data_IF_734417457426
#
_entry.id   IF_734417457426
#
_cell.length_a   1.000
_cell.length_b   1.000
_cell.length_c   1.000
_cell.angle_alpha   90.00
_cell.angle_beta   90.00
_cell.angle_gamma   90.00
#
_symmetry.space_group_name_H-M   'P 1'
#
loop_
_entity.id
_entity.type
_entity.pdbx_description
1 polymer ?
#
# COMPACT_ATOMS: atom_id res chain seq x y z
N UNK A 1 31.44 -40.13 -29.67
CA UNK A 1 30.91 -39.14 -30.13
C UNK A 1 29.76 -38.68 -29.44
N UNK A 2 28.85 -38.75 -28.02
CA UNK A 2 27.64 -38.56 -27.39
C UNK A 2 27.75 -37.39 -26.68
N UNK A 3 28.32 -36.83 -25.97
CA UNK A 3 28.29 -36.26 -24.81
C UNK A 3 28.64 -34.75 -24.87
N UNK A 4 28.42 -34.08 -26.40
CA UNK A 4 28.48 -32.89 -26.35
C UNK A 4 27.18 -32.05 -26.10
N UNK A 5 26.39 -32.79 -26.55
CA UNK A 5 24.79 -32.32 -26.63
C UNK A 5 24.28 -32.27 -24.96
N UNK A 6 24.72 -32.57 -24.08
CA UNK A 6 24.22 -32.68 -22.98
C UNK A 6 24.68 -31.71 -22.57
N UNK A 7 25.94 -31.35 -22.50
CA UNK A 7 26.31 -30.26 -21.95
C UNK A 7 25.83 -28.79 -22.70
N UNK A 8 25.72 -28.89 -24.47
CA UNK A 8 24.79 -28.12 -24.67
C UNK A 8 23.75 -27.59 -24.18
N UNK A 9 22.39 -28.77 -23.89
CA UNK A 9 21.26 -28.19 -23.27
C UNK A 9 21.50 -28.01 -21.81
N UNK A 10 22.38 -28.20 -20.65
CA UNK A 10 22.64 -27.97 -19.79
C UNK A 10 22.87 -26.44 -19.34
N UNK A 11 23.48 -25.81 -20.74
CA UNK A 11 24.04 -24.90 -21.07
C UNK A 11 22.95 -23.86 -21.06
N UNK A 12 22.03 -24.42 -22.69
CA UNK A 12 20.62 -23.74 -22.72
C UNK A 12 19.85 -23.43 -21.60
N UNK A 13 19.48 -24.45 -20.79
CA UNK A 13 18.34 -24.43 -19.72
C UNK A 13 19.39 -23.53 -18.70
N UNK A 14 20.67 -22.96 -18.36
CA UNK A 14 21.19 -22.25 -17.73
C UNK A 14 20.92 -20.90 -17.95
N UNK A 15 20.56 -20.48 -19.04
CA UNK A 15 20.48 -19.26 -19.84
C UNK A 15 18.75 -18.80 -19.64
N UNK A 16 18.14 -19.80 -20.00
CA UNK A 16 16.79 -19.51 -20.02
C UNK A 16 16.13 -19.20 -17.89
N UNK A 17 17.10 -19.40 -17.04
CA UNK A 17 16.86 -19.31 -16.18
C UNK A 17 17.61 -18.10 -15.60
N UNK A 18 18.30 -17.21 -16.32
CA UNK A 18 18.82 -15.66 -16.10
C UNK A 18 17.99 -14.55 -16.83
N UNK A 19 16.89 -15.30 -17.44
CA UNK A 19 16.04 -14.36 -18.37
C UNK A 19 14.84 -13.66 -17.60
N UNK A 20 14.75 -14.28 -16.09
CA UNK A 20 12.96 -13.73 -15.34
C UNK A 20 13.67 -12.69 -14.56
N UNK A 21 14.47 -12.50 -14.07
CA UNK A 21 14.73 -10.78 -13.75
C UNK A 21 14.69 -9.64 -13.50
N UNK A 22 14.53 -9.22 -14.73
CA UNK A 22 14.04 -7.68 -15.45
C UNK A 22 12.70 -7.35 -15.44
N UNK A 23 11.96 -7.15 -14.15
CA UNK A 23 10.59 -6.52 -14.14
C UNK A 23 10.79 -5.73 -12.81
N UNK A 24 10.59 -4.18 -13.20
CA UNK A 24 10.48 -3.06 -12.64
C UNK A 24 10.92 -2.86 -11.09
N UNK A 25 11.70 -2.30 -11.09
CA UNK A 25 12.43 -1.53 -10.06
C UNK A 25 11.87 -0.36 -9.60
N UNK A 26 11.45 0.67 -11.03
CA UNK A 26 10.82 2.07 -10.44
C UNK A 26 9.91 2.36 -10.16
N UNK A 27 8.67 1.62 -10.72
CA UNK A 27 7.57 2.13 -10.47
C UNK A 27 7.31 2.49 -8.51
N UNK A 28 7.79 0.60 -8.60
CA UNK A 28 7.79 0.50 -6.63
C UNK A 28 8.39 1.75 -5.96
N UNK A 29 9.64 2.09 -6.12
CA UNK A 29 10.41 3.55 -5.53
C UNK A 29 9.45 5.09 -5.94
N UNK A 30 8.82 5.16 -6.83
CA UNK A 30 8.17 6.45 -7.06
C UNK A 30 6.52 6.05 -6.23
N UNK A 31 6.40 4.77 -6.06
CA UNK A 31 5.38 4.48 -5.48
C UNK A 31 5.02 5.06 -3.84
N UNK A 32 6.00 4.28 -3.14
CA UNK A 32 7.08 4.51 -1.87
C UNK A 32 7.20 5.80 -1.90
N UNK A 33 7.48 6.60 -2.44
CA UNK A 33 8.10 8.25 -2.13
C UNK A 33 6.94 9.30 -2.22
N UNK A 34 5.62 8.63 -3.32
CA UNK A 34 4.53 9.81 -2.86
C UNK A 34 3.90 9.61 -2.19
N UNK A 35 3.48 8.36 -1.62
CA UNK A 35 2.30 7.99 -0.92
C UNK A 35 3.31 7.64 0.49
N UNK A 36 4.41 8.39 0.85
CA UNK A 36 5.29 8.14 2.18
C UNK A 36 4.89 8.53 3.00
N UNK A 37 4.45 9.93 3.36
CA UNK A 37 3.26 10.45 4.15
C UNK A 37 2.16 10.30 4.50
N UNK A 38 1.48 9.31 3.39
CA UNK A 38 -0.11 8.59 3.72
C UNK A 38 0.05 7.69 4.17
N UNK A 39 1.40 6.76 4.14
CA UNK A 39 1.43 5.45 4.84
C UNK A 39 1.99 5.94 6.38
N UNK A 40 2.87 6.52 6.42
CA UNK A 40 3.18 6.66 8.09
C UNK A 40 2.01 7.15 9.13
N UNK A 41 0.96 8.06 8.11
CA UNK A 41 0.30 8.61 8.67
C UNK A 41 -1.00 7.74 9.14
N UNK A 42 -1.22 6.77 7.85
CA UNK A 42 -1.86 5.68 8.47
C UNK A 42 -1.62 4.76 9.48
N UNK A 43 -0.31 3.88 9.53
CA UNK A 43 0.26 2.81 10.59
C UNK A 43 0.54 4.02 11.82
N UNK A 44 0.71 5.07 12.13
CA UNK A 44 0.11 5.71 13.54
C UNK A 44 -1.29 5.15 14.01
N UNK A 45 -2.04 5.56 12.86
CA UNK A 45 -3.88 5.04 13.74
C UNK A 45 -3.87 3.71 13.90
N UNK A 46 -3.11 2.52 12.78
CA UNK A 46 -3.23 1.40 12.97
C UNK A 46 -2.84 0.99 14.04
N UNK A 47 -0.99 1.30 14.49
CA UNK A 47 -0.61 0.83 15.72
C UNK A 47 -1.37 1.39 16.76
N UNK A 48 -1.77 2.42 16.61
CA UNK A 48 -2.82 2.85 17.62
C UNK A 48 -3.89 2.07 18.62
N UNK A 49 -4.51 1.36 17.18
CA UNK A 49 -5.52 0.38 17.28
C UNK A 49 -5.02 -0.82 17.94
N UNK A 50 -3.98 -1.51 18.30
CA UNK A 50 -3.25 -2.20 18.39
C UNK A 50 -3.07 -2.30 19.84
N UNK A 51 -2.12 -0.89 19.97
CA UNK A 51 -1.90 -1.01 21.18
C UNK A 51 -2.02 -0.16 22.28
N UNK A 52 -2.68 0.79 22.30
CA UNK A 52 -3.70 1.81 22.86
C UNK A 52 -4.93 1.99 23.15
N UNK A 53 -5.72 1.41 21.85
CA UNK A 53 -7.49 1.85 21.32
C UNK A 53 -7.84 0.65 21.04
N UNK A 54 -8.92 0.33 22.03
CA UNK A 54 -9.50 -0.56 21.26
C UNK A 54 -10.91 -0.44 19.91
N UNK A 55 -10.58 1.06 20.02
CA UNK A 55 -11.36 1.32 18.72
C UNK A 55 -11.93 3.25 19.32
N UNK A 56 -11.50 4.12 17.73
CA UNK A 56 -11.67 5.35 18.25
C UNK A 56 -13.01 5.86 17.99
N UNK A 57 -13.31 7.16 18.50
CA UNK A 57 -14.51 7.52 18.47
C UNK A 57 -15.51 8.02 16.80
N UNK A 58 -16.63 8.36 17.06
CA UNK A 58 -17.38 7.86 16.20
C UNK A 58 -17.24 9.23 14.85
N UNK A 59 -16.83 10.58 15.60
CA UNK A 59 -16.68 11.58 15.24
C UNK A 59 -15.89 11.97 14.54
N UNK A 60 -14.58 11.00 14.15
CA UNK A 60 -13.25 11.66 13.53
C UNK A 60 -12.82 12.23 14.64
N UNK A 61 -12.37 12.69 15.39
CA UNK A 61 -12.02 13.72 16.68
C UNK A 61 -10.66 13.56 16.35
N UNK A 62 -10.05 12.77 15.69
CA UNK A 62 -8.33 12.46 16.12
C UNK A 62 -7.62 13.09 14.47
N UNK A 63 -8.77 13.54 13.43
CA UNK A 63 -8.34 13.78 11.93
C UNK A 63 -7.32 14.67 11.90
N UNK A 64 -6.03 13.89 11.00
CA UNK A 64 -4.84 14.42 10.73
C UNK A 64 -4.65 14.17 9.53
N UNK A 65 -3.78 15.69 8.74
CA UNK A 65 -3.03 15.89 7.64
C UNK A 65 -1.95 15.46 7.55
N UNK A 66 -1.52 14.22 6.52
CA UNK A 66 -0.22 13.79 5.85
C UNK A 66 0.47 15.26 6.28
N UNK A 67 2.10 14.97 5.86
CA UNK A 67 3.06 15.92 6.28
C UNK A 67 3.32 17.10 4.95
N UNK A 68 2.71 16.36 3.81
CA UNK A 68 3.14 16.73 2.47
C UNK A 68 1.69 17.44 2.27
N UNK A 69 0.49 17.25 3.08
CA UNK A 69 -0.55 17.91 2.89
C UNK A 69 -1.75 17.12 1.99
N UNK A 70 -1.02 16.31 1.05
CA UNK A 70 -1.96 15.82 0.30
C UNK A 70 -3.27 14.83 0.50
N UNK A 71 -3.51 14.50 1.79
CA UNK A 71 -4.21 13.94 2.58
C UNK A 71 -4.63 14.06 3.63
N UNK A 72 -6.22 13.59 3.99
CA UNK A 72 -6.66 14.09 5.15
C UNK A 72 -6.82 12.20 5.86
N UNK A 73 -6.26 11.75 6.74
CA UNK A 73 -6.50 10.94 7.56
C UNK A 73 -7.32 10.88 8.64
N UNK A 74 -8.80 10.34 8.55
CA UNK A 74 -9.44 10.10 9.48
C UNK A 74 -9.85 8.90 10.81
N UNK A 75 -9.60 8.25 11.82
CA UNK A 75 -9.84 7.03 12.08
C UNK A 75 -11.19 7.21 13.14
N UNK A 76 -11.98 6.21 12.54
CA UNK A 76 -12.99 6.22 13.20
C UNK A 76 -13.95 4.98 13.59
N UNK A 77 -13.84 4.64 14.70
CA UNK A 77 -14.23 3.01 15.24
C UNK A 77 -12.71 2.40 14.78
N UNK A 78 -13.09 0.95 14.25
CA UNK A 78 -12.03 0.66 13.81
C UNK A 78 -11.68 0.69 11.88
N UNK A 79 -11.94 2.08 11.59
CA UNK A 79 -11.81 2.37 9.73
C UNK A 79 -10.76 3.25 10.22
N UNK A 80 -9.46 3.53 9.33
CA UNK A 80 -9.16 4.63 9.02
C UNK A 80 -9.82 5.20 7.25
N UNK A 81 -10.31 6.38 7.54
CA UNK A 81 -11.02 6.82 6.51
C UNK A 81 -9.79 7.91 5.85
N UNK A 82 -9.29 7.95 4.50
CA UNK A 82 -7.99 8.71 3.91
C UNK A 82 -8.79 9.53 2.56
N UNK A 83 -8.66 10.64 2.53
CA UNK A 83 -9.66 11.74 1.94
C UNK A 83 -8.94 11.90 1.42
N UNK A 84 -8.44 12.42 -0.22
CA UNK A 84 -7.65 13.18 -1.25
C UNK A 84 -8.10 15.01 -0.91
N UNK A 85 -6.95 15.35 -0.54
CA UNK A 85 -7.47 17.52 -1.24
C UNK A 85 -6.95 17.25 -2.37
N UNK A 86 -7.93 18.73 -2.83
CA UNK A 86 -8.01 19.52 -3.76
C UNK A 86 -7.16 19.39 -4.47
N UNK A 87 -6.07 20.07 -4.24
CA UNK A 87 -4.47 20.53 -4.86
C UNK A 87 -4.16 19.00 -5.62
N UNK A 88 -4.46 18.59 -4.85
CA UNK A 88 -3.53 16.69 -5.05
C UNK A 88 -4.07 16.58 -5.98
N UNK A 89 -4.01 17.12 -7.50
CA UNK A 89 -4.61 16.97 -8.37
C UNK A 89 -4.38 15.22 -9.66
N UNK A 90 -3.21 15.53 -9.47
CA UNK A 90 -2.13 14.66 -10.61
C UNK A 90 -2.61 13.15 -9.41
N UNK A 91 -3.25 12.80 -8.02
CA UNK A 91 -3.31 11.64 -7.21
C UNK A 91 -4.76 11.26 -8.00
N UNK A 92 -5.31 10.05 -8.22
CA UNK A 92 -6.41 9.67 -8.21
C UNK A 92 -6.77 8.46 -7.19
N UNK A 93 -7.57 7.87 -6.96
CA UNK A 93 -8.92 6.99 -5.62
C UNK A 93 -8.04 5.64 -6.12
N UNK A 94 -7.75 5.58 -7.46
CA UNK A 94 -7.94 4.32 -7.87
C UNK A 94 -5.94 4.48 -7.60
N UNK A 95 -5.42 5.12 -7.87
CA UNK A 95 -4.05 5.11 -7.51
C UNK A 95 -3.71 4.81 -5.71
N UNK A 96 -4.44 5.55 -4.83
CA UNK A 96 -4.09 5.81 -3.81
C UNK A 96 -4.73 4.23 -3.15
N UNK A 97 -5.75 3.47 -3.64
CA UNK A 97 -6.44 2.08 -3.02
C UNK A 97 -5.58 1.55 -3.38
N UNK A 98 -5.01 1.13 -4.69
CA UNK A 98 -3.52 0.30 -4.92
C UNK A 98 -2.30 0.46 -4.42
N UNK A 99 -2.05 1.60 -4.09
CA UNK A 99 -0.98 2.00 -2.88
C UNK A 99 -0.78 1.05 -1.85
N UNK A 100 -2.29 1.77 -1.31
CA UNK A 100 -2.45 1.02 0.49
C UNK A 100 -3.02 -0.27 0.41
N UNK A 101 -3.44 -0.87 -0.64
CA UNK A 101 -3.61 -2.51 -0.88
C UNK A 101 -1.57 -3.01 -1.06
N UNK A 102 -1.19 -2.54 -1.84
CA UNK A 102 -0.01 -2.90 -2.08
C UNK A 102 1.15 -3.31 -0.44
N UNK A 103 0.31 -1.64 0.04
CA UNK A 103 1.80 -1.38 1.46
C UNK A 103 1.11 -2.29 2.43
N UNK A 104 -0.03 -2.66 2.81
CA UNK A 104 -0.62 -3.64 3.51
C UNK A 104 -0.89 -5.03 3.03
N UNK A 105 -0.57 -5.43 2.01
CA UNK A 105 -0.78 -6.70 1.90
C UNK A 105 -0.23 -7.78 2.78
N UNK A 106 -0.57 -9.10 2.97
CA UNK A 106 -0.22 -9.75 4.48
C UNK A 106 0.03 -8.95 6.68
N UNK A 107 -0.73 -7.65 5.97
CA UNK A 107 -0.52 -7.17 6.96
C UNK A 107 -1.90 -7.42 8.27
N UNK A 108 -1.69 -8.53 9.33
CA UNK A 108 -2.93 -8.65 10.01
C UNK A 108 -3.57 -8.13 10.63
N UNK A 109 -3.26 -6.76 10.71
CA UNK A 109 -3.49 -5.85 11.42
C UNK A 109 -5.08 -5.11 10.54
N UNK A 110 -4.75 -5.13 8.89
CA UNK A 110 -5.68 -4.71 7.90
C UNK A 110 -6.70 -5.62 7.26
N UNK A 111 -7.66 -5.96 7.30
CA UNK A 111 -8.74 -6.72 6.78
C UNK A 111 -8.82 -6.41 5.43
N UNK A 112 -9.03 -5.05 4.90
CA UNK A 112 -9.49 -4.71 3.35
C UNK A 112 -9.21 -3.04 3.70
N UNK A 113 -8.72 -3.20 1.95
CA UNK A 113 -8.71 -1.45 1.88
C UNK A 113 -9.89 -1.41 0.40
N UNK A 114 -10.51 -0.61 0.66
CA UNK A 114 -11.41 -0.30 -0.75
C UNK A 114 -12.22 1.57 -0.75
N UNK A 115 -12.39 1.47 -1.95
CA UNK A 115 -13.00 3.09 -2.47
C UNK A 115 -14.40 3.08 -1.54
N UNK A 116 -14.72 4.22 -1.54
CA UNK A 116 -15.97 4.25 -0.88
C UNK A 116 -16.92 5.29 -1.54
N UNK A 117 -18.31 5.30 -1.73
CA UNK A 117 -18.62 6.24 -2.75
C UNK A 117 -18.73 7.66 -2.34
N UNK A 118 -18.65 7.91 -1.18
CA UNK A 118 -18.71 9.26 -0.72
C UNK A 118 -16.81 9.77 -1.43
N UNK A 119 -16.23 9.13 -2.18
CA UNK A 119 -15.23 9.91 -2.42
C UNK A 119 -13.98 9.45 -1.55
N UNK A 120 -14.13 8.65 -1.17
CA UNK A 120 -12.51 8.58 0.02
C UNK A 120 -12.16 6.86 -0.21
N UNK A 121 -10.84 6.29 0.31
CA UNK A 121 -10.56 5.27 0.67
C UNK A 121 -10.48 4.99 2.03
N UNK A 122 -11.34 3.96 2.44
CA UNK A 122 -11.11 3.19 3.57
C UNK A 122 -10.28 1.87 4.09
N UNK A 123 -9.19 2.13 4.78
CA UNK A 123 -8.55 0.97 5.50
C UNK A 123 -9.67 0.06 6.59
N UNK A 124 -9.57 -1.42 6.51
CA UNK A 124 -10.21 -1.64 7.33
C UNK A 124 -10.14 -2.21 8.42
N UNK A 125 -9.78 -2.32 9.97
CA UNK A 125 -9.33 -2.85 10.85
C UNK A 125 -9.94 -3.50 11.95
N UNK A 126 -10.83 -3.70 11.40
CA UNK A 126 -12.27 -4.10 12.36
C UNK A 126 -12.27 -5.76 12.31
N UNK A 127 -11.41 -6.95 13.61
CA UNK A 127 -10.88 -8.28 13.79
C UNK A 127 -12.45 -9.04 13.74
#
# INVERSE_FOLDING_TARGET
MKTSKKYFYLFMMAIMTLAITTSCSKDEDEIDSTYHSLFVTCDYFIDMLDTVYERYDAFGSKAKDTSDGNFTVTPIGRLIIVKKKTYASSITYSSIESALKSHYSGNRKVNDVFHNSGGTITIDCRN
#
